data_IF_322278861888
#
_entry.id   IF_322278861888
#
_cell.length_a   1.000
_cell.length_b   1.000
_cell.length_c   1.000
_cell.angle_alpha   90.00
_cell.angle_beta   90.00
_cell.angle_gamma   90.00
#
_symmetry.space_group_name_H-M   'P 1'
#
loop_
_entity.id
_entity.type
_entity.pdbx_description
1 polymer ?
#
# COMPACT_ATOMS: atom_id res chain seq x y z
N UNK A 1 2.27 -16.60 8.14
CA UNK A 1 3.14 -15.87 7.92
C UNK A 1 4.72 -15.82 8.19
N UNK A 2 5.05 -16.41 6.81
CA UNK A 2 6.98 -16.97 7.01
C UNK A 2 7.49 -15.31 6.69
N UNK A 3 7.74 -14.59 8.26
CA UNK A 3 8.48 -13.59 8.02
C UNK A 3 10.14 -13.18 7.50
N UNK A 4 10.27 -14.51 7.39
CA UNK A 4 12.30 -14.79 6.84
C UNK A 4 11.83 -14.25 5.27
N UNK A 5 10.88 -14.80 4.79
CA UNK A 5 10.63 -15.15 3.07
C UNK A 5 9.90 -13.12 2.86
N UNK A 6 9.16 -13.31 3.40
CA UNK A 6 8.48 -11.54 3.57
C UNK A 6 10.16 -11.00 3.42
N UNK A 7 10.40 -10.73 4.01
CA UNK A 7 11.91 -9.86 4.95
C UNK A 7 12.47 -10.29 3.55
N UNK A 8 13.43 -11.07 3.06
CA UNK A 8 13.89 -11.34 2.03
C UNK A 8 13.10 -10.63 0.60
N UNK A 9 12.11 -11.07 0.38
CA UNK A 9 11.56 -10.49 -0.82
C UNK A 9 11.11 -9.23 -0.50
N UNK A 10 11.03 -8.59 0.43
CA UNK A 10 10.74 -6.92 0.04
C UNK A 10 12.13 -6.26 -0.44
N UNK A 11 13.42 -6.99 0.53
CA UNK A 11 14.45 -6.03 0.36
C UNK A 11 15.11 -6.14 -1.02
N UNK A 12 14.66 -7.54 -1.83
CA UNK A 12 14.90 -7.57 -2.48
C UNK A 12 14.00 -6.89 -4.07
N UNK A 13 13.10 -6.84 -3.47
CA UNK A 13 12.62 -6.20 -4.69
C UNK A 13 12.41 -4.64 -4.95
N UNK A 14 12.81 -3.89 -3.56
CA UNK A 14 13.33 -2.85 -3.65
C UNK A 14 14.63 -2.40 -4.26
N UNK A 15 15.62 -3.31 -4.39
CA UNK A 15 16.90 -2.91 -5.27
C UNK A 15 16.46 -3.49 -6.85
N UNK A 16 15.89 -4.15 -6.72
CA UNK A 16 14.92 -4.83 -8.00
C UNK A 16 14.10 -3.61 -9.01
N UNK A 17 13.36 -3.36 -8.36
CA UNK A 17 12.69 -1.79 -8.84
C UNK A 17 13.22 -0.52 -8.92
N UNK A 18 14.76 -0.33 -8.10
CA UNK A 18 15.17 0.80 -7.80
C UNK A 18 16.02 0.80 -8.94
N UNK A 19 16.59 -0.36 -9.85
CA UNK A 19 17.33 -0.61 -10.67
C UNK A 19 16.66 -1.04 -11.94
N UNK A 20 15.63 -1.33 -11.79
CA UNK A 20 14.49 -1.22 -12.93
C UNK A 20 13.98 0.52 -13.81
N UNK A 21 13.86 1.24 -12.44
CA UNK A 21 13.43 2.66 -12.66
C UNK A 21 14.54 3.36 -13.06
N UNK A 22 15.58 2.76 -12.44
CA UNK A 22 16.91 3.65 -13.49
C UNK A 22 17.17 3.58 -15.09
N UNK A 23 17.25 2.24 -15.06
CA UNK A 23 17.01 1.81 -16.18
C UNK A 23 15.94 2.29 -17.20
N UNK A 24 14.46 2.23 -16.70
CA UNK A 24 14.16 2.85 -17.66
C UNK A 24 14.06 4.47 -17.79
N UNK A 25 14.57 5.69 -16.91
CA UNK A 25 14.62 6.91 -16.81
C UNK A 25 15.83 7.10 -18.09
N UNK A 26 17.23 5.92 -17.80
CA UNK A 26 18.19 5.71 -18.75
C UNK A 26 17.69 5.86 -20.27
N UNK A 27 16.64 4.82 -20.47
CA UNK A 27 16.13 5.26 -21.88
C UNK A 27 15.43 6.34 -22.45
N UNK A 28 15.04 7.37 -21.37
CA UNK A 28 15.08 8.56 -21.70
C UNK A 28 16.07 9.42 -21.44
N UNK A 29 17.11 9.20 -21.97
CA UNK A 29 18.04 9.86 -21.55
C UNK A 29 18.58 10.81 -20.35
N UNK A 30 17.77 10.10 -19.13
CA UNK A 30 17.45 10.59 -17.75
C UNK A 30 18.74 9.76 -16.62
N UNK A 31 19.59 9.97 -16.33
CA UNK A 31 20.88 9.41 -15.51
C UNK A 31 21.16 10.27 -14.55
N UNK A 32 21.92 9.70 -13.50
CA UNK A 32 21.90 10.54 -12.01
C UNK A 32 23.17 11.34 -12.45
N UNK A 33 23.72 10.99 -14.13
CA UNK A 33 25.10 12.35 -13.86
C UNK A 33 24.41 13.68 -14.59
N UNK A 34 23.11 13.36 -15.06
CA UNK A 34 22.17 14.28 -15.66
C UNK A 34 21.00 13.93 -16.81
N UNK A 35 20.44 14.87 -17.15
CA UNK A 35 19.52 14.84 -18.30
C UNK A 35 19.58 15.24 -19.60
N UNK A 36 19.78 14.32 -20.49
CA UNK A 36 19.45 14.63 -22.43
C UNK A 36 18.59 15.46 -22.40
N UNK A 37 18.93 16.47 -23.38
CA UNK A 37 17.96 16.64 -24.75
C UNK A 37 17.98 15.75 -25.77
N UNK A 38 16.59 15.56 -26.25
CA UNK A 38 16.31 14.51 -27.21
C UNK A 38 17.52 15.63 -28.51
N UNK A 39 18.00 14.35 -29.43
CA UNK A 39 19.23 14.26 -30.22
C UNK A 39 18.11 14.30 -31.63
N UNK A 40 16.71 13.95 -31.83
CA UNK A 40 16.16 14.36 -32.79
C UNK A 40 14.92 14.93 -32.20
N UNK A 41 14.44 15.67 -32.68
CA UNK A 41 12.81 16.47 -32.38
C UNK A 41 12.03 16.79 -33.36
N UNK A 42 10.91 16.08 -33.51
CA UNK A 42 9.59 16.61 -34.78
C UNK A 42 8.48 16.70 -34.34
N UNK A 43 7.21 16.77 -34.60
CA UNK A 43 5.97 17.25 -34.06
C UNK A 43 5.66 15.91 -33.49
N UNK A 44 5.31 15.89 -32.43
CA UNK A 44 4.52 13.98 -31.80
C UNK A 44 6.05 13.25 -31.55
N UNK A 45 7.06 13.68 -31.87
CA UNK A 45 8.42 12.61 -31.64
C UNK A 45 9.51 13.48 -31.17
N UNK A 46 9.89 11.98 -30.00
CA UNK A 46 11.54 12.80 -29.60
C UNK A 46 12.10 11.80 -29.34
N UNK A 47 13.71 11.95 -29.84
CA UNK A 47 14.52 10.58 -30.01
C UNK A 47 15.44 10.89 -28.88
N UNK A 48 15.80 9.95 -28.19
CA UNK A 48 17.11 10.19 -27.26
C UNK A 48 18.28 8.89 -27.48
N UNK A 49 19.06 9.54 -27.85
CA UNK A 49 20.65 8.98 -27.05
C UNK A 49 20.81 7.99 -26.07
N UNK A 50 20.53 6.78 -26.13
CA UNK A 50 20.96 5.80 -24.92
C UNK A 50 21.94 5.31 -24.72
N UNK A 51 23.32 5.61 -25.68
CA UNK A 51 24.41 4.87 -25.41
C UNK A 51 24.67 3.80 -26.17
N UNK A 52 23.63 3.34 -26.81
CA UNK A 52 23.14 1.89 -27.44
C UNK A 52 23.41 1.88 -29.13
N UNK A 53 23.24 1.25 -30.12
CA UNK A 53 23.17 0.58 -31.41
C UNK A 53 22.15 1.32 -31.92
N UNK A 54 20.61 1.61 -31.04
CA UNK A 54 19.68 1.87 -31.53
C UNK A 54 18.79 3.10 -30.88
N UNK A 55 18.90 4.09 -30.75
CA UNK A 55 18.22 5.57 -30.00
C UNK A 55 16.91 4.86 -29.12
N UNK A 56 16.55 5.31 -28.24
CA UNK A 56 14.99 5.48 -27.29
C UNK A 56 14.07 6.43 -28.28
N UNK A 57 12.79 6.15 -28.89
CA UNK A 57 12.38 6.82 -29.18
C UNK A 57 10.35 7.08 -28.77
N UNK A 58 10.23 8.25 -28.39
CA UNK A 58 9.00 8.48 -27.74
C UNK A 58 8.07 9.42 -28.41
N UNK A 59 6.76 9.36 -28.13
CA UNK A 59 5.69 9.54 -29.06
C UNK A 59 4.63 10.49 -27.72
N UNK A 60 3.85 11.46 -28.52
CA UNK A 60 3.03 12.41 -27.73
C UNK A 60 2.65 11.87 -26.23
N UNK A 61 1.92 11.29 -25.74
CA UNK A 61 1.56 10.90 -24.67
C UNK A 61 2.94 11.04 -23.53
N UNK A 62 4.01 9.99 -24.29
CA UNK A 62 5.16 10.00 -23.44
C UNK A 62 6.17 11.41 -23.68
N UNK A 63 5.84 12.24 -24.35
CA UNK A 63 7.08 13.39 -24.44
C UNK A 63 6.32 14.27 -22.88
N UNK A 64 4.96 14.41 -22.52
CA UNK A 64 4.11 14.79 -21.93
C UNK A 64 4.61 14.46 -20.28
N UNK A 65 5.06 13.05 -20.45
CA UNK A 65 4.97 12.09 -18.92
C UNK A 65 6.61 12.71 -18.59
N UNK A 66 7.39 12.32 -19.79
CA UNK A 66 9.00 12.99 -19.51
C UNK A 66 9.34 14.50 -19.22
N UNK A 67 8.68 15.33 -19.48
CA UNK A 67 8.46 16.34 -19.37
C UNK A 67 8.42 16.66 -17.54
N UNK A 68 6.91 16.02 -17.03
CA UNK A 68 6.76 16.00 -15.58
C UNK A 68 7.78 14.98 -14.99
N UNK A 69 8.28 14.20 -15.47
CA UNK A 69 9.52 13.51 -14.92
C UNK A 69 10.88 14.67 -14.46
N UNK A 70 11.21 14.91 -15.78
CA UNK A 70 12.40 16.19 -15.41
C UNK A 70 11.76 17.18 -14.67
N UNK A 71 11.01 17.67 -14.35
CA UNK A 71 10.15 19.00 -13.21
C UNK A 71 10.30 18.02 -12.07
N UNK A 72 9.56 16.48 -11.84
CA UNK A 72 10.37 16.39 -10.28
C UNK A 72 11.04 16.28 -10.09
N UNK A 73 12.11 15.97 -11.06
CA UNK A 73 13.82 15.64 -10.69
C UNK A 73 14.39 16.91 -10.74
N UNK A 74 14.09 17.96 -11.13
CA UNK A 74 14.53 19.20 -10.56
C UNK A 74 14.09 19.35 -9.30
N UNK A 75 13.11 19.43 -8.44
CA UNK A 75 12.65 19.43 -7.41
C UNK A 75 13.02 18.57 -6.19
N UNK A 76 13.51 16.98 -7.13
CA UNK A 76 13.44 16.19 -5.37
C UNK A 76 14.83 15.78 -5.68
N UNK A 77 15.58 15.53 -6.63
CA UNK A 77 16.64 14.85 -7.10
C UNK A 77 16.20 13.90 -7.80
N UNK A 78 17.43 12.82 -8.94
CA UNK A 78 17.24 11.80 -9.28
C UNK A 78 16.84 10.75 -8.17
N UNK A 79 17.44 10.50 -7.17
CA UNK A 79 17.71 9.25 -6.69
C UNK A 79 16.83 8.99 -5.63
N UNK A 80 15.86 10.19 -5.08
CA UNK A 80 14.31 10.56 -4.68
C UNK A 80 13.46 10.06 -5.28
N UNK A 81 13.07 10.49 -6.37
CA UNK A 81 12.37 10.17 -7.39
C UNK A 81 12.35 9.01 -8.11
N UNK A 82 13.17 8.47 -8.24
CA UNK A 82 13.58 6.85 -8.33
C UNK A 82 13.20 5.83 -7.13
N UNK A 83 13.16 6.36 -6.34
CA UNK A 83 13.05 5.61 -4.79
C UNK A 83 11.71 5.34 -4.77
N UNK A 84 10.82 7.28 -4.89
CA UNK A 84 9.61 7.44 -5.21
C UNK A 84 8.60 6.44 -5.52
N UNK A 85 9.22 6.47 -6.86
CA UNK A 85 8.48 5.69 -8.37
C UNK A 85 8.78 4.31 -8.03
N UNK A 86 10.10 3.77 -7.51
CA UNK A 86 9.93 2.49 -7.06
C UNK A 86 8.93 1.83 -5.54
N UNK A 87 9.09 2.51 -4.84
CA UNK A 87 7.97 2.43 -3.65
C UNK A 87 6.74 2.46 -4.23
N UNK A 88 6.05 3.29 -4.98
CA UNK A 88 4.85 3.44 -5.50
C UNK A 88 4.46 2.22 -6.04
N UNK A 89 5.18 1.74 -7.03
CA UNK A 89 5.10 0.36 -7.75
C UNK A 89 5.33 -0.75 -6.65
N UNK A 90 6.22 -0.83 -5.68
CA UNK A 90 6.11 -1.51 -4.93
C UNK A 90 4.84 -2.34 -4.46
N UNK A 91 4.09 -0.87 -3.49
CA UNK A 91 3.18 -0.85 -3.05
C UNK A 91 1.74 -1.46 -3.75
N UNK A 92 1.74 -0.99 -4.87
CA UNK A 92 0.84 -1.04 -5.71
C UNK A 92 0.16 -2.41 -6.20
N UNK A 93 1.72 -3.04 -6.40
CA UNK A 93 1.86 -4.67 -6.41
C UNK A 93 1.28 -5.53 -5.26
N UNK A 94 1.77 -5.03 -4.36
CA UNK A 94 1.31 -5.40 -3.13
C UNK A 94 0.00 -5.52 -2.93
N UNK A 95 -0.72 -4.50 -3.00
CA UNK A 95 -1.90 -4.32 -2.58
C UNK A 95 -3.15 -5.07 -3.66
N UNK A 96 -2.47 -5.13 -5.25
CA UNK A 96 -3.20 -5.51 -6.14
C UNK A 96 -2.92 -7.37 -5.59
N UNK A 97 -1.87 -8.13 -5.25
CA UNK A 97 -1.58 -9.05 -4.75
C UNK A 97 -2.67 -9.56 -3.55
N UNK A 98 -2.55 -8.44 -2.30
CA UNK A 98 -3.48 -8.67 -1.75
C UNK A 98 -5.15 -8.90 -2.18
N UNK A 99 -5.40 -8.00 -2.82
CA UNK A 99 -6.79 -7.64 -3.25
C UNK A 99 -7.51 -8.91 -3.98
N UNK A 100 -6.54 -9.07 -4.79
CA UNK A 100 -6.49 -10.63 -5.79
C UNK A 100 -6.64 -12.18 -5.19
N UNK A 101 -6.00 -12.01 -3.80
CA UNK A 101 -6.22 -13.43 -2.98
C UNK A 101 -7.11 -13.16 -2.35
N UNK A 102 -7.58 -12.35 -2.07
CA UNK A 102 -9.12 -12.09 -0.78
C UNK A 102 -10.11 -11.78 -1.67
N UNK A 103 -10.42 -12.23 -3.33
CA UNK A 103 -11.36 -11.54 -4.08
C UNK A 103 -11.86 -10.03 -3.97
N UNK A 104 -11.35 -9.13 -3.29
CA UNK A 104 -11.03 -7.78 -3.07
C UNK A 104 -11.90 -7.25 -4.58
N UNK A 105 -10.40 -7.72 -5.72
CA UNK A 105 -10.70 -7.33 -7.18
C UNK A 105 -12.31 -6.97 -7.52
N UNK A 106 -12.59 -5.84 -8.10
CA UNK A 106 -13.89 -5.92 -8.13
C UNK A 106 -14.52 -6.42 -10.12
N UNK A 107 -13.59 -7.09 -10.58
CA UNK A 107 -13.51 -7.44 -11.99
C UNK A 107 -13.56 -8.87 -11.46
N UNK A 108 -12.88 -9.28 -10.23
CA UNK A 108 -13.06 -10.72 -9.67
C UNK A 108 -12.27 -11.19 -10.39
N UNK A 109 -11.16 -10.90 -11.34
CA UNK A 109 -10.29 -11.69 -12.36
C UNK A 109 -8.76 -11.76 -11.29
N UNK A 110 -7.59 -12.60 -11.46
CA UNK A 110 -6.62 -12.91 -10.78
C UNK A 110 -5.95 -11.44 -11.60
N UNK A 111 -5.14 -10.40 -11.56
CA UNK A 111 -4.05 -9.50 -12.02
C UNK A 111 -3.13 -9.87 -12.42
N UNK A 112 -2.28 -10.63 -11.24
CA UNK A 112 -0.89 -10.95 -10.84
C UNK A 112 -0.33 -12.32 -11.05
N UNK A 113 -1.79 -13.52 -11.37
CA UNK A 113 -1.58 -15.08 -11.10
C UNK A 113 -2.75 -15.40 -11.88
N UNK A 114 -3.20 -16.20 -11.74
CA UNK A 114 -4.22 -17.29 -12.32
C UNK A 114 -4.82 -17.81 -11.90
N UNK A 115 -6.58 -18.11 -11.45
CA UNK A 115 -6.92 -19.17 -10.74
C UNK A 115 -6.47 -20.49 -11.45
N UNK A 116 -6.14 -21.06 -12.63
CA UNK A 116 -6.01 -22.26 -13.40
C UNK A 116 -4.32 -22.43 -12.39
N UNK A 117 -4.33 -23.36 -11.82
CA UNK A 117 -3.03 -23.98 -10.43
C UNK A 117 -1.88 -24.20 -12.11
N UNK A 118 -0.84 -23.75 -11.77
CA UNK A 118 0.38 -24.10 -12.95
C UNK A 118 0.22 -23.00 -14.10
N UNK A 119 -0.83 -22.16 -14.22
CA UNK A 119 -0.74 -21.39 -15.59
C UNK A 119 0.28 -20.03 -15.25
N UNK A 120 1.32 -20.00 -15.38
CA UNK A 120 1.89 -18.45 -15.56
C UNK A 120 1.56 -17.40 -16.20
N UNK A 121 0.92 -17.60 -16.89
CA UNK A 121 -0.24 -15.81 -17.80
C UNK A 121 -1.36 -15.58 -16.89
N UNK A 122 -1.46 -14.07 -16.28
CA UNK A 122 -2.17 -14.03 -15.45
C UNK A 122 -3.87 -13.78 -16.49
N UNK A 123 -4.51 -13.83 -15.06
CA UNK A 123 -5.92 -14.32 -15.75
C UNK A 123 -6.58 -12.77 -16.78
N UNK A 124 -5.93 -11.40 -15.69
CA UNK A 124 -5.99 -10.41 -16.45
C UNK A 124 -5.40 -9.92 -18.42
N UNK A 125 -4.48 -10.85 -18.42
CA UNK A 125 -4.12 -11.17 -20.26
C UNK A 125 -4.88 -12.25 -20.64
N UNK A 126 -5.66 -13.20 -20.11
CA UNK A 126 -6.11 -14.09 -21.21
C UNK A 126 -7.02 -13.24 -21.25
N UNK A 127 -8.11 -12.91 -20.44
CA UNK A 127 -9.07 -12.22 -20.69
C UNK A 127 -9.67 -11.39 -21.43
N UNK A 128 -8.39 -10.19 -21.58
CA UNK A 128 -8.53 -8.99 -22.31
C UNK A 128 -8.76 -9.52 -23.83
N UNK A 129 -9.60 -8.44 -23.82
CA UNK A 129 -10.15 -7.34 -23.69
C UNK A 129 -11.34 -7.57 -22.65
N UNK A 130 -12.15 -8.46 -23.41
CA UNK A 130 -13.40 -8.89 -22.34
C UNK A 130 -13.43 -8.85 -20.44
N UNK A 131 -12.97 -7.39 -20.33
CA UNK A 131 -13.02 -7.17 -18.83
C UNK A 131 -13.93 -6.09 -18.60
N UNK A 132 -14.36 -5.90 -17.48
CA UNK A 132 -15.31 -4.70 -16.65
C UNK A 132 -13.69 -3.91 -16.75
N UNK A 133 -12.81 -3.31 -17.41
CA UNK A 133 -11.61 -2.37 -17.05
C UNK A 133 -12.50 -1.15 -18.23
N UNK A 134 -13.77 -1.32 -18.81
CA UNK A 134 -13.83 0.13 -19.36
C UNK A 134 -12.93 0.62 -20.88
N UNK A 135 -12.64 -0.25 -21.55
CA UNK A 135 -11.42 0.13 -22.79
C UNK A 135 -12.48 0.42 -23.69
N UNK A 136 -11.34 1.66 -24.16
CA UNK A 136 -11.64 2.50 -25.27
C UNK A 136 -11.66 2.05 -27.09
N UNK A 137 -11.51 1.60 -28.08
CA UNK A 137 -11.52 1.37 -29.06
C UNK A 137 -10.56 0.94 -29.32
N UNK A 138 -9.36 2.64 -29.35
CA UNK A 138 -7.67 2.22 -29.64
C UNK A 138 -6.59 1.25 -28.45
N UNK A 139 -7.49 1.53 -26.81
CA UNK A 139 -6.90 0.46 -26.23
C UNK A 139 -7.18 -1.07 -26.86
N UNK A 140 -8.60 -1.31 -27.03
CA UNK A 140 -8.49 -2.75 -27.83
C UNK A 140 -8.38 -2.98 -28.95
N UNK A 141 -7.50 -2.41 -29.89
CA UNK A 141 -7.27 -2.33 -30.90
C UNK A 141 -5.18 -2.55 -30.56
N UNK A 142 -5.30 -2.00 -29.37
CA UNK A 142 -3.47 -2.16 -29.12
C UNK A 142 -4.02 -3.28 -28.68
N UNK A 143 -4.75 -3.79 -27.71
CA UNK A 143 -4.55 -5.09 -27.12
C UNK A 143 -4.27 -6.57 -28.16
N UNK A 144 -5.31 -6.20 -29.16
CA UNK A 144 -5.28 -7.57 -30.42
C UNK A 144 -3.71 -7.57 -30.99
N UNK A 145 -3.26 -6.13 -30.84
CA UNK A 145 -2.04 -5.83 -31.78
C UNK A 145 -1.01 -6.47 -31.01
N UNK A 146 -0.76 -6.17 -29.88
CA UNK A 146 0.16 -6.71 -29.00
C UNK A 146 0.06 -8.44 -28.30
N UNK A 147 -1.15 -8.70 -28.82
CA UNK A 147 -1.52 -10.45 -28.51
C UNK A 147 -0.93 -11.04 -29.90
N UNK A 148 -0.93 -10.21 -31.29
CA UNK A 148 -0.85 -10.73 -32.55
C UNK A 148 0.50 -10.80 -32.34
N UNK A 149 1.37 -9.69 -32.10
CA UNK A 149 2.93 -9.54 -31.86
C UNK A 149 3.57 -10.54 -31.01
N UNK A 150 2.62 -11.35 -30.02
CA UNK A 150 3.37 -12.02 -28.98
C UNK A 150 4.61 -11.62 -28.06
N UNK A 151 3.51 -9.66 -27.97
CA UNK A 151 4.45 -9.33 -26.88
C UNK A 151 3.14 -9.49 -25.14
N UNK A 152 3.54 -10.50 -24.56
CA UNK A 152 2.92 -10.21 -23.47
C UNK A 152 2.59 -9.66 -22.18
N UNK A 153 4.63 -9.38 -22.06
CA UNK A 153 4.64 -8.45 -20.92
C UNK A 153 4.84 -6.70 -21.51
N UNK A 154 4.50 -6.22 -22.59
CA UNK A 154 3.63 -5.33 -22.69
C UNK A 154 2.54 -5.13 -22.75
N UNK A 155 1.31 -6.08 -22.90
CA UNK A 155 0.21 -6.39 -22.79
C UNK A 155 0.11 -6.13 -21.50
N UNK A 156 0.73 -6.93 -20.77
CA UNK A 156 0.34 -7.05 -19.19
C UNK A 156 0.54 -5.56 -18.37
N UNK A 157 1.82 -5.04 -18.71
CA UNK A 157 1.45 -3.22 -18.75
C UNK A 157 0.74 -2.56 -18.71
N UNK A 158 0.32 -2.97 -20.10
CA UNK A 158 -0.76 -1.85 -20.24
C UNK A 158 -2.37 -2.08 -19.46
N UNK A 159 -2.71 -3.70 -19.47
CA UNK A 159 -3.61 -3.83 -18.49
C UNK A 159 -3.71 -3.73 -17.03
N UNK A 160 -1.86 -3.54 -16.17
CA UNK A 160 -1.81 -3.32 -15.03
C UNK A 160 -1.99 -1.91 -14.79
N UNK A 161 -1.71 -1.25 -15.59
CA UNK A 161 -1.58 0.40 -15.43
C UNK A 161 -3.33 0.70 -15.43
N UNK A 162 -4.18 -0.37 -16.39
CA UNK A 162 -5.59 0.14 -16.48
C UNK A 162 -6.28 -0.10 -15.02
N UNK A 163 -5.58 -1.10 -14.95
CA UNK A 163 -6.46 -1.80 -13.44
C UNK A 163 -6.15 -0.87 -12.31
N UNK A 164 -5.14 -0.55 -12.25
CA UNK A 164 -4.82 0.91 -11.20
C UNK A 164 -5.59 1.87 -11.61
N UNK A 165 -5.75 2.54 -12.51
CA UNK A 165 -6.49 3.82 -12.82
C UNK A 165 -7.87 3.26 -12.24
N UNK A 166 -8.38 2.58 -12.44
CA UNK A 166 -9.77 1.59 -12.87
C UNK A 166 -10.29 1.57 -10.54
N UNK A 167 -8.94 1.53 -10.04
CA UNK A 167 -8.59 0.89 -8.41
C UNK A 167 -8.92 2.30 -8.18
N UNK A 168 -8.11 3.56 -8.74
CA UNK A 168 -8.23 5.33 -8.63
C UNK A 168 -9.79 5.25 -8.14
N UNK A 169 -10.74 5.02 -8.45
CA UNK A 169 -12.02 5.63 -8.05
C UNK A 169 -12.84 5.19 -7.02
N UNK A 170 -12.03 4.12 -6.54
CA UNK A 170 -12.30 3.15 -5.09
C UNK A 170 -11.80 3.44 -4.04
N UNK A 171 -9.77 4.08 -4.40
CA UNK A 171 -9.02 3.76 -3.19
C UNK A 171 -7.76 4.68 -3.61
N UNK A 172 -8.45 6.19 -4.21
CA UNK A 172 -7.73 7.37 -4.50
C UNK A 172 -6.59 7.51 -3.53
N UNK A 173 -5.99 7.20 -2.55
CA UNK A 173 -4.89 7.57 -2.42
C UNK A 173 -3.72 6.64 -2.36
N UNK A 174 -4.19 5.66 -2.43
CA UNK A 174 -3.18 4.42 -2.92
C UNK A 174 -2.69 4.52 -4.47
N UNK A 175 -3.89 4.09 -5.07
CA UNK A 175 -4.01 3.81 -6.41
C UNK A 175 -4.14 5.64 -6.93
N UNK A 176 -3.04 6.27 -7.07
CA UNK A 176 -3.28 7.58 -7.67
C UNK A 176 -3.82 7.59 -8.67
N UNK A 177 -4.14 8.72 -9.58
CA UNK A 177 -3.87 8.55 -11.10
C UNK A 177 -2.50 8.61 -11.36
N UNK A 178 -1.68 7.84 -11.71
CA UNK A 178 -0.60 7.58 -12.40
C UNK A 178 -0.21 8.89 -11.99
N UNK A 179 0.74 9.36 -11.09
CA UNK A 179 1.26 11.04 -11.68
C UNK A 179 2.35 10.60 -13.41
N UNK A 180 1.90 11.27 -14.32
CA UNK A 180 1.58 10.76 -16.00
C UNK A 180 2.91 10.23 -15.66
N UNK A 181 4.42 10.51 -15.36
CA UNK A 181 5.60 10.59 -15.53
C UNK A 181 6.02 9.00 -14.95
N UNK A 182 5.29 8.40 -13.88
CA UNK A 182 5.53 6.88 -12.76
C UNK A 182 5.01 5.95 -13.89
N UNK A 183 4.55 5.96 -14.84
CA UNK A 183 4.02 4.70 -16.27
C UNK A 183 5.00 4.51 -17.02
N UNK A 184 6.23 5.58 -17.30
CA UNK A 184 7.42 5.85 -17.96
C UNK A 184 8.21 4.82 -17.26
N UNK A 185 8.25 4.21 -16.31
CA UNK A 185 8.69 3.52 -15.48
C UNK A 185 8.66 2.52 -14.60
N UNK A 186 7.78 2.48 -14.96
CA UNK A 186 7.08 0.84 -15.14
C UNK A 186 7.96 -0.06 -15.69
N UNK A 187 8.57 -1.11 -15.18
CA UNK A 187 8.87 -2.34 -15.52
C UNK A 187 8.15 -3.21 -15.08
N UNK A 188 7.42 -4.23 -15.14
CA UNK A 188 6.68 -5.32 -14.87
C UNK A 188 6.48 -6.33 -16.07
N UNK A 189 6.57 -7.42 -15.64
CA UNK A 189 6.61 -8.57 -16.45
C UNK A 189 5.75 -9.88 -15.61
N UNK A 190 5.47 -10.59 -16.21
CA UNK A 190 5.17 -12.06 -15.80
C UNK A 190 5.68 -13.08 -16.06
N UNK A 191 6.72 -12.59 -17.30
CA UNK A 191 7.77 -14.39 -17.70
C UNK A 191 8.85 -14.05 -16.98
N UNK A 192 9.00 -13.32 -17.03
CA UNK A 192 10.59 -13.41 -16.26
C UNK A 192 10.17 -13.87 -14.51
N UNK A 193 11.21 -14.69 -14.23
CA UNK A 193 11.16 -15.37 -12.95
C UNK A 193 12.20 -15.25 -11.99
N UNK A 194 12.99 -14.08 -12.44
CA UNK A 194 13.62 -13.18 -11.24
C UNK A 194 12.58 -11.62 -11.15
N UNK A 195 12.07 -11.95 -11.92
CA UNK A 195 10.50 -10.52 -12.10
C UNK A 195 10.23 -10.09 -10.75
N UNK A 196 9.63 -9.02 -10.39
CA UNK A 196 9.05 -8.59 -8.53
C UNK A 196 7.83 -9.66 -8.87
N UNK A 197 7.04 -9.80 -9.84
CA UNK A 197 5.25 -10.87 -9.77
C UNK A 197 6.02 -12.10 -9.62
N UNK A 198 6.33 -12.56 -10.30
CA UNK A 198 6.91 -13.98 -10.13
C UNK A 198 7.86 -14.48 -8.75
N UNK A 199 8.62 -13.47 -8.02
CA UNK A 199 8.98 -13.72 -6.88
C UNK A 199 8.11 -13.57 -5.31
N UNK A 200 7.33 -12.53 -6.04
CA UNK A 200 6.13 -12.20 -5.18
C UNK A 200 4.93 -13.71 -4.96
N UNK A 201 4.65 -14.00 -5.91
CA UNK A 201 3.98 -15.49 -5.95
C UNK A 201 4.28 -16.50 -5.68
N UNK A 202 5.70 -16.91 -6.31
CA UNK A 202 6.32 -17.82 -5.96
C UNK A 202 7.16 -18.02 -4.57
N UNK A 203 7.16 -17.02 -4.25
CA UNK A 203 8.38 -17.51 -2.90
C UNK A 203 7.27 -16.94 -1.31
N UNK A 204 6.10 -16.15 -1.60
CA UNK A 204 5.35 -15.56 -0.93
C UNK A 204 3.98 -16.29 -0.34
N UNK A 205 3.44 -17.15 0.33
CA UNK A 205 2.46 -17.72 0.16
C UNK A 205 1.05 -17.42 -0.04
N UNK A 206 -0.08 -17.29 -0.71
CA UNK A 206 -1.54 -17.22 -0.45
C UNK A 206 -2.05 -16.58 1.20
N UNK A 207 -1.68 -17.63 1.94
CA UNK A 207 -2.18 -17.78 2.78
C UNK A 207 -1.64 -16.39 4.02
N UNK A 208 -0.39 -16.00 3.88
CA UNK A 208 -0.03 -15.07 4.27
C UNK A 208 -0.49 -13.47 3.86
N UNK A 209 -0.66 -13.79 2.80
CA UNK A 209 -2.27 -12.52 2.42
C UNK A 209 -3.62 -12.66 2.55
N UNK A 210 -4.31 -13.95 3.21
CA UNK A 210 -5.52 -14.34 3.54
C UNK A 210 -5.38 -13.81 4.97
N UNK A 211 -6.87 -12.61 5.01
CA UNK A 211 -7.25 -12.14 5.89
C UNK A 211 -6.18 -11.40 7.01
N UNK A 212 -5.01 -11.32 6.68
CA UNK A 212 -4.01 -10.94 7.15
C UNK A 212 -3.71 -9.77 6.87
N UNK A 213 -4.25 -8.15 7.22
CA UNK A 213 -3.75 -6.96 6.66
C UNK A 213 -2.15 -6.40 7.20
N UNK A 214 -1.81 -7.46 8.40
CA UNK A 214 -0.48 -7.14 9.14
C UNK A 214 0.53 -7.75 7.76
N UNK A 215 0.49 -8.54 6.96
CA UNK A 215 1.50 -8.54 6.24
C UNK A 215 1.70 -7.46 5.14
N UNK A 216 1.14 -6.61 5.28
CA UNK A 216 1.39 -5.14 4.58
C UNK A 216 2.21 -4.31 4.96
N UNK A 217 2.55 -4.52 6.28
CA UNK A 217 2.84 -3.79 7.23
C UNK A 217 4.72 -4.17 7.43
N UNK A 218 4.59 -5.73 7.21
CA UNK A 218 5.55 -6.33 7.36
C UNK A 218 6.65 -6.00 6.03
N UNK A 219 5.59 -6.12 5.03
CA UNK A 219 6.30 -5.87 3.73
C UNK A 219 6.95 -4.32 3.53
N UNK A 220 6.31 -3.38 4.34
CA UNK A 220 5.99 -2.11 4.34
C UNK A 220 7.69 -1.93 5.40
N UNK A 221 7.74 -2.20 6.22
CA UNK A 221 8.70 -2.20 7.47
C UNK A 221 9.92 -3.17 6.95
N UNK A 222 10.07 -4.16 6.19
CA UNK A 222 10.81 -4.96 5.66
C UNK A 222 11.71 -4.17 4.77
N UNK A 223 11.20 -3.00 3.46
CA UNK A 223 11.02 -2.19 2.10
C UNK A 223 12.37 -1.17 2.95
N UNK A 224 12.18 -0.39 3.76
CA UNK A 224 12.23 0.41 4.42
C UNK A 224 14.07 -0.19 4.96
N UNK A 225 14.38 -1.09 5.05
CA UNK A 225 15.43 -2.08 6.26
C UNK A 225 16.34 -1.46 5.83
N UNK A 226 16.83 -1.29 4.49
CA UNK A 226 18.27 -1.03 4.05
C UNK A 226 18.89 0.73 4.14
N UNK A 227 17.09 1.46 4.08
CA UNK A 227 17.78 2.94 3.71
C UNK A 227 17.48 2.74 5.25
N UNK A 228 16.93 2.69 6.27
CA UNK A 228 17.41 2.84 7.58
C UNK A 228 18.09 3.03 8.08
N UNK A 229 18.99 1.26 7.91
CA UNK A 229 20.69 1.31 8.33
C UNK A 229 21.30 2.04 8.17
N UNK A 230 21.43 2.80 5.88
CA UNK A 230 21.82 3.95 5.99
C UNK A 230 22.13 5.00 6.68
N UNK A 231 20.86 5.27 6.74
CA UNK A 231 20.58 6.71 7.54
C UNK A 231 21.12 6.71 8.84
N UNK A 232 21.21 5.65 9.51
CA UNK A 232 21.40 5.05 10.94
C UNK A 232 23.12 5.34 11.01
N UNK A 233 23.98 4.63 10.02
CA UNK A 233 25.80 4.98 9.64
C UNK A 233 25.70 6.41 8.99
N UNK A 234 24.94 6.94 8.83
CA UNK A 234 24.87 8.46 8.02
C UNK A 234 25.16 9.35 9.48
N UNK A 235 23.88 8.79 10.56
CA UNK A 235 23.85 10.03 11.91
C UNK A 235 25.21 9.16 13.04
N UNK A 236 25.60 7.86 12.82
CA UNK A 236 27.36 7.70 13.73
C UNK A 236 28.01 8.62 12.99
N UNK A 237 28.36 8.26 11.68
CA UNK A 237 29.19 9.93 11.17
C UNK A 237 28.60 11.27 11.23
N UNK A 238 27.65 11.90 12.19
CA UNK A 238 27.46 12.92 12.62
C UNK A 238 26.99 14.10 11.02
N UNK A 239 26.38 13.14 10.21
CA UNK A 239 25.78 13.92 9.07
C UNK A 239 24.66 14.15 9.42
N UNK A 240 24.06 15.27 9.24
CA UNK A 240 22.72 15.61 9.09
C UNK A 240 21.92 14.96 8.92
N UNK A 241 20.60 14.68 9.57
CA UNK A 241 19.77 14.07 8.43
C UNK A 241 18.49 14.62 7.64
N UNK A 242 18.50 14.52 6.15
CA UNK A 242 17.77 15.46 5.28
C UNK A 242 16.61 15.10 5.44
N UNK A 243 15.96 15.68 4.81
CA UNK A 243 14.34 16.00 4.98
C UNK A 243 13.80 14.50 4.06
N UNK A 244 14.12 14.03 3.35
CA UNK A 244 13.82 12.77 3.00
C UNK A 244 14.05 11.46 3.92
N UNK A 245 15.43 11.98 4.60
CA UNK A 245 15.81 10.94 5.31
C UNK A 245 15.06 10.84 6.88
N UNK A 246 14.62 11.84 7.19
CA UNK A 246 13.59 12.01 8.38
C UNK A 246 12.80 10.33 8.47
N UNK A 247 11.93 10.61 7.76
CA UNK A 247 11.14 8.62 7.79
C UNK A 247 11.59 7.81 8.03
N UNK A 248 13.12 7.22 7.48
CA UNK A 248 13.77 6.00 7.85
C UNK A 248 14.22 6.08 9.46
N UNK A 249 14.54 7.46 9.81
CA UNK A 249 15.11 8.11 10.98
C UNK A 249 14.03 7.81 12.27
N UNK A 250 13.39 7.94 12.40
CA UNK A 250 11.79 8.13 12.88
C UNK A 250 11.27 6.45 12.67
N UNK A 251 11.72 5.97 11.71
CA UNK A 251 10.40 4.55 11.70
C UNK A 251 10.50 3.71 13.10
N UNK A 252 9.85 3.59 13.75
CA UNK A 252 9.82 2.71 14.89
C UNK A 252 8.16 2.05 14.85
N UNK A 253 8.48 0.67 14.86
CA UNK A 253 6.91 -0.16 14.89
C UNK A 253 6.93 -0.65 16.11
N UNK A 254 5.61 -0.73 16.22
CA UNK A 254 5.15 -0.94 17.64
C UNK A 254 4.35 -2.40 17.53
N UNK A 255 5.21 -3.29 18.93
CA UNK A 255 4.87 -4.86 18.58
C UNK A 255 3.48 -4.93 18.91
N UNK A 256 3.17 -5.87 18.46
CA UNK A 256 1.50 -6.19 18.56
C UNK A 256 1.06 -6.37 19.85
N UNK A 257 1.66 -6.82 20.77
CA UNK A 257 1.07 -7.04 22.17
C UNK A 257 0.97 -5.62 22.82
N UNK A 258 2.19 -4.86 22.61
CA UNK A 258 2.04 -3.34 22.68
C UNK A 258 0.38 -2.58 22.26
N UNK A 259 0.22 -2.51 21.46
CA UNK A 259 -0.73 -2.23 20.23
C UNK A 259 -2.12 -2.63 20.91
N UNK A 260 -2.30 -4.10 20.88
CA UNK A 260 -3.15 -5.01 21.86
C UNK A 260 -3.35 -4.07 23.15
N UNK A 261 -2.35 -4.29 23.87
CA UNK A 261 -1.94 -3.47 24.99
C UNK A 261 -2.92 -2.01 25.34
N UNK A 262 -2.80 -1.22 24.94
CA UNK A 262 -2.63 0.32 24.86
C UNK A 262 -4.59 0.51 24.07
N UNK A 263 -4.82 -0.23 22.95
CA UNK A 263 -6.36 -0.29 22.58
C UNK A 263 -7.36 -0.92 23.42
N UNK A 264 -7.12 -2.15 24.29
CA UNK A 264 -7.88 -2.38 25.16
C UNK A 264 -7.97 -1.69 26.36
N UNK A 265 -6.66 -1.47 26.93
CA UNK A 265 -7.18 -0.30 27.86
C UNK A 265 -7.34 1.21 27.70
N UNK A 266 -7.45 1.66 26.34
CA UNK A 266 -8.36 2.75 26.58
C UNK A 266 -9.29 2.85 25.85
N UNK A 267 -9.69 2.21 24.40
CA UNK A 267 -10.79 1.89 23.82
C UNK A 267 -12.05 1.01 24.96
N UNK A 268 -11.46 -0.08 24.96
CA UNK A 268 -11.57 -0.86 25.63
C UNK A 268 -12.26 -0.97 27.01
N UNK A 269 -11.55 -0.12 27.63
CA UNK A 269 -11.81 0.40 29.10
C UNK A 269 -13.01 1.18 29.15
N UNK A 270 -13.12 1.79 27.43
CA UNK A 270 -13.88 3.21 27.86
C UNK A 270 -15.33 3.02 27.74
N UNK A 271 -15.60 1.54 27.01
CA UNK A 271 -16.88 0.80 26.71
C UNK A 271 -16.83 0.34 28.31
N UNK A 272 -16.31 -0.63 28.14
CA UNK A 272 -16.73 -1.62 29.52
C UNK A 272 -17.09 -0.72 30.50
N UNK A 273 -16.43 0.77 31.17
CA UNK A 273 -17.09 1.24 32.07
C UNK A 273 -18.43 1.45 31.73
N UNK A 274 -18.86 1.91 30.84
CA UNK A 274 -20.61 2.20 30.48
C UNK A 274 -21.11 1.08 30.48
N UNK A 275 -20.69 -0.04 30.11
CA UNK A 275 -21.39 -0.85 29.29
C UNK A 275 -20.77 -2.45 29.82
N UNK A 276 -21.06 -2.88 31.06
CA UNK A 276 -19.84 -4.13 31.35
C UNK A 276 -20.76 -5.40 30.90
N UNK A 277 -19.61 -5.72 29.97
CA UNK A 277 -19.90 -6.89 29.21
C UNK A 277 -18.79 -7.62 29.29
N UNK A 278 -18.89 -9.16 30.13
CA UNK A 278 -17.81 -10.12 30.50
C UNK A 278 -17.50 -11.03 29.01
N UNK A 279 -18.36 -10.91 28.60
CA UNK A 279 -18.06 -11.38 26.97
C UNK A 279 -16.68 -10.97 25.76
N UNK A 280 -17.16 -9.30 25.66
CA UNK A 280 -16.44 -9.02 25.43
C UNK A 280 -14.71 -8.96 25.93
N UNK A 281 -15.03 -8.61 27.22
CA UNK A 281 -13.53 -8.62 28.00
C UNK A 281 -12.99 -9.67 27.71
N UNK A 282 -13.27 -11.29 27.70
CA UNK A 282 -12.51 -12.25 27.39
C UNK A 282 -12.24 -12.27 26.56
N UNK A 283 -12.52 -11.35 24.97
CA UNK A 283 -11.41 -12.05 24.19
C UNK A 283 -10.23 -10.59 24.20
N UNK A 284 -9.98 -9.55 25.67
CA UNK A 284 -9.39 -8.93 25.91
C UNK A 284 -7.53 -9.12 26.13
N UNK A 285 -7.28 -9.92 25.86
CA UNK A 285 -5.63 -10.56 26.51
C UNK A 285 -5.42 -9.68 27.58
N UNK A 286 -4.87 -8.44 27.03
CA UNK A 286 -4.00 -7.69 27.54
C UNK A 286 -5.22 -6.64 28.61
N UNK A 287 -6.24 -6.69 28.57
CA UNK A 287 -7.24 -5.98 29.24
C UNK A 287 -6.69 -5.92 30.75
N UNK A 288 -6.52 -5.13 31.62
CA UNK A 288 -5.89 -4.99 32.93
C UNK A 288 -7.23 -4.57 33.92
N UNK A 289 -7.21 -5.34 35.16
CA UNK A 289 -8.30 -5.18 36.00
C UNK A 289 -8.90 -3.81 36.75
N UNK A 290 -9.39 -2.81 36.99
CA UNK A 290 -9.26 -2.20 37.98
C UNK A 290 -8.38 -2.23 39.41
N UNK A 291 -7.48 -1.79 39.95
CA UNK A 291 -6.71 -2.06 41.01
C UNK A 291 -7.54 -1.45 42.09
N UNK A 292 -7.72 -2.00 43.35
CA UNK A 292 -8.32 -1.40 44.64
C UNK A 292 -7.96 0.48 44.28
N UNK A 293 -8.87 1.14 44.72
CA UNK A 293 -8.47 2.80 44.90
C UNK A 293 -9.45 3.49 46.10
N UNK A 294 -8.69 4.53 46.57
CA UNK A 294 -9.32 5.14 47.65
C UNK A 294 -10.79 6.15 47.01
N UNK A 295 -12.02 5.84 48.48
CA UNK A 295 -12.75 6.48 48.21
C UNK A 295 -12.97 7.35 47.73
N UNK A 296 -12.41 8.66 47.66
CA UNK A 296 -12.82 9.65 46.60
C UNK A 296 -12.40 9.46 45.42
N UNK A 297 -11.39 8.73 44.68
CA UNK A 297 -11.20 8.30 43.56
C UNK A 297 -12.46 7.15 43.21
N UNK A 298 -13.31 6.18 43.94
CA UNK A 298 -14.55 5.37 43.59
C UNK A 298 -15.41 6.79 43.08
N UNK A 299 -15.72 7.62 43.79
CA UNK A 299 -16.94 8.49 43.65
C UNK A 299 -16.49 9.28 42.31
N UNK A 300 -15.69 9.60 41.67
CA UNK A 300 -14.92 9.83 40.61
C UNK A 300 -15.15 9.49 39.63
N UNK A 301 -14.44 8.07 39.49
CA UNK A 301 -14.87 6.78 38.95
C UNK A 301 -16.70 6.76 38.65
N UNK A 302 -17.29 6.54 39.71
CA UNK A 302 -18.72 6.21 39.40
C UNK A 302 -19.30 7.43 38.85
N UNK A 303 -19.21 8.99 38.51
CA UNK A 303 -19.64 9.51 37.86
C UNK A 303 -19.20 9.38 36.57
N UNK A 304 -18.13 9.00 36.20
CA UNK A 304 -17.51 8.88 34.77
C UNK A 304 -18.04 7.48 33.94
N UNK A 305 -18.76 6.68 34.86
CA UNK A 305 -19.32 5.43 34.83
C UNK A 305 -21.04 6.12 34.28
N UNK A 306 -21.54 6.92 34.88
CA UNK A 306 -22.79 7.34 34.57
C UNK A 306 -22.79 8.01 33.30
N UNK A 307 -21.69 8.91 33.12
CA UNK A 307 -21.73 10.13 32.25
C UNK A 307 -21.37 9.09 30.97
N UNK A 308 -20.67 7.98 30.51
CA UNK A 308 -20.61 7.00 30.03
C UNK A 308 -21.46 5.93 29.62
N UNK A 309 -22.10 5.70 30.42
CA UNK A 309 -23.55 4.66 30.23
C UNK A 309 -24.23 4.16 29.43
N UNK A 310 -24.37 5.77 28.49
CA UNK A 310 -25.37 5.81 27.21
C UNK A 310 -24.42 6.34 26.12
N UNK A 311 -23.56 6.23 26.20
CA UNK A 311 -22.48 6.14 24.98
C UNK A 311 -22.71 5.69 24.13
N UNK A 312 -22.64 5.92 22.31
CA UNK A 312 -23.28 4.76 21.13
C UNK A 312 -22.05 4.32 20.95
N UNK A 313 -21.45 3.23 20.29
CA UNK A 313 -20.25 3.32 19.15
C UNK A 313 -20.14 4.30 18.58
N UNK A 314 -21.14 4.66 17.89
CA UNK A 314 -20.35 5.93 16.83
C UNK A 314 -19.75 7.48 17.13
N UNK A 315 -19.93 7.36 18.22
CA UNK A 315 -20.16 8.82 19.84
C UNK A 315 -18.25 9.01 19.65
N UNK A 316 -17.87 7.65 19.71
CA UNK A 316 -16.53 7.24 19.93
C UNK A 316 -15.57 7.75 18.90
N UNK A 317 -14.79 9.03 19.46
CA UNK A 317 -13.36 9.25 17.97
C UNK A 317 -12.19 8.62 18.68
N UNK A 318 -11.80 7.83 17.79
CA UNK A 318 -10.04 7.48 18.23
C UNK A 318 -8.99 8.33 16.80
N UNK A 319 -8.09 8.60 17.30
CA UNK A 319 -7.00 9.33 16.78
C UNK A 319 -5.64 8.77 16.73
N UNK A 320 -5.11 8.21 15.92
CA UNK A 320 -3.51 7.82 16.02
C UNK A 320 -2.30 9.19 15.08
N UNK A 321 -2.17 10.12 16.03
CA UNK A 321 -1.55 11.37 14.97
C UNK A 321 -0.35 11.20 14.79
N UNK A 322 0.06 9.62 14.78
CA UNK A 322 1.52 9.04 14.01
C UNK A 322 1.29 7.93 13.54
N UNK A 323 0.36 7.44 12.87
CA UNK A 323 -0.21 6.09 12.67
C UNK A 323 0.56 4.91 11.96
N UNK A 324 1.93 5.77 11.45
CA UNK A 324 2.55 4.55 10.36
C UNK A 324 1.77 4.10 9.36
N UNK A 325 2.16 3.11 9.35
CA UNK A 325 1.33 1.63 8.39
C UNK A 325 0.19 1.72 9.28
N UNK A 326 -0.36 2.27 9.99
CA UNK A 326 -2.04 2.01 10.78
C UNK A 326 -2.09 1.17 11.61
N UNK A 327 -1.25 0.06 12.21
CA UNK A 327 -1.35 -0.93 13.19
C UNK A 327 -2.23 -1.21 14.22
N UNK A 328 -2.55 0.10 14.97
CA UNK A 328 -3.56 0.70 16.10
C UNK A 328 -4.89 1.01 15.19
N UNK A 329 -4.70 1.67 13.77
CA UNK A 329 -6.00 1.99 13.34
C UNK A 329 -6.74 0.58 13.21
N UNK A 330 -6.41 -0.35 12.87
CA UNK A 330 -6.16 -2.01 12.58
C UNK A 330 -6.98 -2.73 13.23
N UNK A 331 -6.54 -2.51 14.19
CA UNK A 331 -6.71 -3.34 16.04
C UNK A 331 -7.78 -2.61 16.66
N UNK A 332 -7.58 -1.28 16.79
CA UNK A 332 -8.59 -0.33 17.23
C UNK A 332 -9.92 -0.85 15.99
N UNK A 333 -10.22 -0.53 14.92
CA UNK A 333 -10.98 -1.29 13.92
C UNK A 333 -11.55 -2.74 14.59
N UNK A 334 -10.67 -3.93 15.28
CA UNK A 334 -11.20 -5.13 15.20
C UNK A 334 -12.23 -4.88 16.77
N UNK A 335 -11.61 -3.76 17.70
CA UNK A 335 -12.38 -3.72 19.36
C UNK A 335 -13.79 -3.14 18.77
N UNK A 336 -13.60 -2.18 18.12
CA UNK A 336 -14.61 -1.50 17.75
C UNK A 336 -15.84 -2.62 17.19
N UNK A 337 -15.49 -3.73 16.26
CA UNK A 337 -16.31 -4.51 15.50
C UNK A 337 -16.89 -5.37 16.88
N UNK A 338 -16.20 -5.90 17.66
CA UNK A 338 -16.63 -6.23 19.05
C UNK A 338 -17.39 -5.37 19.37
N UNK A 339 -17.57 -4.07 19.67
CA UNK A 339 -18.43 -3.31 20.58
C UNK A 339 -19.80 -3.23 19.65
N UNK A 340 -19.62 -2.91 18.50
CA UNK A 340 -20.60 -2.15 17.44
C UNK A 340 -21.46 -3.93 17.54
N UNK A 341 -21.16 -5.48 17.51
CA UNK A 341 -21.46 -6.53 17.40
C UNK A 341 -22.58 -6.87 18.31
N UNK A 342 -21.41 -6.36 19.73
CA UNK A 342 -22.38 -6.54 21.03
C UNK A 342 -23.64 -5.19 21.51
N UNK A 343 -23.66 -4.51 20.51
CA UNK A 343 -24.79 -3.39 20.95
C UNK A 343 -25.78 -3.88 19.72
N UNK A 344 -25.51 -4.96 18.79
CA UNK A 344 -26.93 -5.06 17.96
C UNK A 344 -26.52 -5.19 16.62
N UNK A 345 -25.71 -4.30 16.37
CA UNK A 345 -25.01 -4.18 14.60
C UNK A 345 -25.17 -5.22 13.82
N UNK A 346 -25.17 -5.74 12.36
CA UNK A 346 -24.70 -6.58 11.48
C UNK A 346 -23.41 -5.98 11.77
N UNK A 347 -22.39 -7.49 11.40
CA UNK A 347 -20.76 -6.85 10.79
C UNK A 347 -20.76 -5.82 9.62
N UNK A 348 -21.81 -5.68 8.64
CA UNK A 348 -21.55 -4.64 7.66
C UNK A 348 -22.04 -3.29 7.91
N UNK A 349 -22.76 -3.45 8.64
CA UNK A 349 -23.21 -1.76 9.42
C UNK A 349 -22.28 -1.53 9.99
N UNK A 350 -21.64 -2.64 11.31
CA UNK A 350 -20.45 -1.87 12.01
C UNK A 350 -19.25 -1.54 10.99
N UNK A 351 -19.03 -2.13 9.78
CA UNK A 351 -17.61 -1.90 9.52
C UNK A 351 -17.85 -0.50 8.71
N UNK A 352 -19.02 -0.51 8.14
CA UNK A 352 -19.13 0.93 7.40
C UNK A 352 -19.58 2.49 8.30
N UNK A 353 -19.79 2.14 9.31
CA UNK A 353 -20.18 3.24 10.61
C UNK A 353 -18.55 3.25 11.30
N UNK A 354 -17.72 2.07 11.98
CA UNK A 354 -17.08 2.27 12.32
C UNK A 354 -15.61 3.39 11.05
N UNK A 355 -15.55 3.28 9.86
CA UNK A 355 -15.22 4.01 8.99
C UNK A 355 -15.38 5.03 8.61
N UNK A 356 -16.91 5.71 8.96
CA UNK A 356 -17.43 7.05 8.94
C UNK A 356 -17.09 7.83 9.72
N UNK A 357 -17.55 7.15 11.31
CA UNK A 357 -17.55 7.86 12.43
C UNK A 357 -16.06 7.99 13.89
N UNK A 358 -15.61 6.72 12.93
CA UNK A 358 -14.60 6.16 14.46
C UNK A 358 -12.86 6.41 14.33
N UNK A 359 -12.37 6.19 13.15
CA UNK A 359 -11.23 6.00 13.08
C UNK A 359 -10.90 7.36 12.64
N UNK A 360 -9.34 7.99 13.13
CA UNK A 360 -8.77 9.10 12.29
C UNK A 360 -7.38 8.52 13.07
N UNK A 361 -6.59 9.59 11.39
CA UNK A 361 -5.14 8.94 11.73
C UNK A 361 -4.17 10.06 11.03
N UNK A 362 -2.92 10.91 11.35
CA UNK A 362 -2.02 11.41 10.64
C UNK A 362 -0.81 10.56 10.90
N UNK A 363 0.04 10.76 9.56
CA UNK A 363 1.44 10.93 9.83
C UNK A 363 2.26 11.88 8.61
N UNK A 364 3.46 12.06 9.07
CA UNK A 364 3.78 12.74 8.08
C UNK A 364 4.50 12.39 6.88
N UNK A 365 4.87 11.12 6.81
CA UNK A 365 5.39 10.22 5.48
C UNK A 365 3.83 9.61 4.71
N UNK A 366 3.76 10.13 3.52
CA UNK A 366 2.79 9.69 2.58
C UNK A 366 2.80 8.83 2.29
N UNK A 367 3.95 7.89 1.61
CA UNK A 367 4.08 6.74 1.84
C UNK A 367 3.38 5.48 3.20
N UNK A 368 3.67 5.59 4.42
CA UNK A 368 2.87 5.21 5.48
C UNK A 368 1.17 5.42 5.95
N UNK A 369 0.71 7.04 5.02
CA UNK A 369 -0.62 7.03 5.17
C UNK A 369 -1.31 6.33 4.32
N UNK A 370 -0.34 6.19 2.79
CA UNK A 370 -0.91 5.40 2.13
C UNK A 370 -1.36 3.71 2.06
N UNK A 371 -0.53 3.03 2.86
CA UNK A 371 -0.48 2.11 3.58
C UNK A 371 -1.41 1.72 4.59
N UNK A 372 -1.14 2.44 5.74
CA UNK A 372 -2.72 2.77 6.70
C UNK A 372 -3.77 2.89 6.36
N UNK A 373 -4.18 3.46 4.87
CA UNK A 373 -5.38 4.12 4.32
C UNK A 373 -5.70 2.78 3.46
N UNK A 374 -5.29 1.83 3.00
CA UNK A 374 -5.31 1.01 2.42
C UNK A 374 -5.45 -0.43 3.04
N UNK A 375 -4.53 -0.64 4.24
CA UNK A 375 -5.19 -1.59 5.77
C UNK A 375 -6.10 -1.09 6.41
N UNK A 376 -6.71 0.02 6.72
CA UNK A 376 -7.94 -0.19 7.25
C UNK A 376 -9.05 -0.17 6.02
N UNK A 377 -9.15 0.24 4.81
CA UNK A 377 -10.09 0.10 4.21
C UNK A 377 -9.94 -1.51 3.94
N UNK A 378 -8.99 -2.61 3.97
CA UNK A 378 -9.04 -3.71 3.45
C UNK A 378 -9.56 -4.68 4.36
N UNK A 379 -9.33 -3.97 6.30
CA UNK A 379 -10.04 -4.54 7.12
C UNK A 379 -11.32 -4.26 7.48
N UNK A 380 -12.10 -3.32 6.40
CA UNK A 380 -13.44 -2.70 6.47
C UNK A 380 -13.75 -4.01 5.46
N UNK A 381 -13.41 -4.59 4.51
CA UNK A 381 -13.77 -4.98 3.42
C UNK A 381 -13.72 -6.06 4.02
N UNK A 382 -12.99 -6.49 4.91
CA UNK A 382 -13.68 -8.47 5.31
C UNK A 382 -14.63 -8.66 5.75
N UNK A 383 -15.10 -7.47 6.07
CA UNK A 383 -16.84 -7.36 7.21
C UNK A 383 -17.78 -6.94 6.08
N UNK A 384 -17.51 -6.50 5.03
CA UNK A 384 -18.45 -6.20 4.07
C UNK A 384 -17.92 -6.06 2.86
N UNK A 385 -18.60 -8.09 2.17
CA UNK A 385 -18.10 -8.65 1.00
C UNK A 385 -18.93 -8.11 -0.50
#
# INVERSE_FOLDING_TARGET
MDKKAIKTFAIESRKKLIEEVKYQASLLGITSKGIAEPVEKAEGIEVYDIGASNPNTIYDKAIKQRKNLVKRINEKSFDNVVEEVAYTWFNRIIAIRFMEVNDYLPTRVKVLSSQIEGKIEPDIVTEAPHLDLEFTEEEIKQIYKLKNDNKPDELFRLLFIKQCNKLNEILPELFEKTADYTELLLSISFTNEEGIVRQLIDNISEEDFTDQVEIIGWLYQYYNTELKDDTFKQLKKRVKISKERIPAATQLFTPDWIVRYMVENSLGRLWLEGHPNSNLKENWKYYLDEAEQEEEVQIGLEKIREDVKNLKPEDIKIIDPAMGSGHILVYAFEVLMQIYTSSGYSERDAAESILKNNLYGLDIDDRAYQLAYFAVMMKGRSYNR
#
